data_IF_028863411142
#
_entry.id   IF_028863411142
#
_cell.length_a   1.000
_cell.length_b   1.000
_cell.length_c   1.000
_cell.angle_alpha   90.00
_cell.angle_beta   90.00
_cell.angle_gamma   90.00
#
_symmetry.space_group_name_H-M   'P 1'
#
loop_
_entity.id
_entity.type
_entity.pdbx_description
1 polymer ?
#
# COMPACT_ATOMS: atom_id res chain seq x y z
N UNK A 1 -9.44 -31.92 56.20
CA UNK A 1 -9.16 -30.92 55.51
C UNK A 1 -8.46 -31.31 54.47
N UNK A 2 -8.75 -31.06 53.20
CA UNK A 2 -8.61 -29.87 52.35
C UNK A 2 -8.61 -29.99 50.87
N UNK A 3 -9.06 -29.42 49.87
CA UNK A 3 -10.19 -29.00 49.35
C UNK A 3 -10.09 -29.45 47.40
N UNK A 4 -10.82 -30.00 46.72
CA UNK A 4 -10.61 -30.05 45.83
C UNK A 4 -10.20 -28.98 45.01
N UNK A 5 -9.59 -29.28 43.78
CA UNK A 5 -9.79 -28.06 42.84
C UNK A 5 -9.04 -29.11 41.38
N UNK A 6 -10.20 -29.33 40.91
CA UNK A 6 -10.31 -29.83 39.42
C UNK A 6 -9.54 -28.57 38.73
N UNK A 7 -8.49 -29.11 38.37
CA UNK A 7 -7.94 -27.72 36.89
C UNK A 7 -8.64 -28.90 35.54
N UNK A 8 -9.72 -27.86 35.12
CA UNK A 8 -9.99 -28.18 33.23
C UNK A 8 -8.82 -27.28 32.68
N UNK A 9 -7.73 -27.72 32.28
CA UNK A 9 -7.29 -27.31 30.99
C UNK A 9 -7.67 -27.43 29.81
N UNK A 10 -8.70 -27.21 29.74
CA UNK A 10 -9.09 -26.63 28.02
C UNK A 10 -8.06 -25.72 27.99
N UNK A 11 -6.54 -26.05 27.04
CA UNK A 11 -5.74 -25.05 26.73
C UNK A 11 -6.23 -24.79 25.11
N UNK A 12 -6.77 -24.48 24.18
CA UNK A 12 -7.20 -23.78 23.50
C UNK A 12 -5.85 -23.82 22.38
N UNK A 13 -5.74 -25.04 21.55
CA UNK A 13 -4.89 -24.74 20.11
C UNK A 13 -5.68 -23.01 19.53
N UNK A 14 -4.67 -22.30 19.42
CA UNK A 14 -4.49 -21.25 18.48
C UNK A 14 -3.36 -21.47 17.62
N UNK A 15 -3.59 -22.20 16.89
CA UNK A 15 -2.72 -22.18 15.67
C UNK A 15 -3.28 -20.70 14.44
N UNK A 16 -2.72 -19.44 15.21
CA UNK A 16 -2.54 -18.52 14.02
C UNK A 16 -1.24 -19.17 13.51
N UNK A 17 -1.78 -19.93 12.46
CA UNK A 17 -0.76 -19.65 11.51
C UNK A 17 -0.86 -18.46 10.78
N UNK A 18 -0.22 -17.46 10.66
CA UNK A 18 -0.09 -16.19 9.41
C UNK A 18 0.42 -17.24 8.41
N UNK A 19 -0.54 -17.91 7.91
CA UNK A 19 -0.24 -18.47 6.31
C UNK A 19 0.44 -16.73 5.56
N UNK A 20 1.57 -17.06 5.36
CA UNK A 20 2.39 -16.07 5.22
C UNK A 20 1.97 -16.16 3.22
N UNK A 21 1.21 -15.25 2.80
CA UNK A 21 0.92 -14.83 1.39
C UNK A 21 2.28 -15.00 0.64
N UNK A 22 3.54 -15.28 0.69
CA UNK A 22 4.01 -15.19 0.13
C UNK A 22 3.96 -15.84 -1.14
N UNK A 23 3.14 -14.91 -2.43
CA UNK A 23 3.40 -15.30 -3.98
C UNK A 23 4.19 -14.11 -4.38
N UNK A 24 5.40 -14.96 -4.88
CA UNK A 24 6.35 -14.51 -5.46
C UNK A 24 7.50 -13.15 -5.43
N UNK A 25 8.32 -13.34 -4.55
CA UNK A 25 9.56 -12.71 -4.99
C UNK A 25 10.43 -14.10 -5.74
N UNK A 26 10.47 -14.04 -6.69
CA UNK A 26 11.67 -14.76 -7.96
C UNK A 26 11.72 -13.85 -8.97
N UNK A 27 12.87 -13.45 -9.72
CA UNK A 27 14.36 -13.21 -9.00
C UNK A 27 14.96 -11.53 -9.61
N UNK A 28 15.90 -11.33 -9.53
CA UNK A 28 17.33 -11.68 -9.52
C UNK A 28 17.26 -10.33 -10.61
N UNK A 29 17.74 -8.99 -10.70
CA UNK A 29 18.91 -8.14 -11.08
C UNK A 29 20.58 -8.68 -11.29
N UNK A 30 20.48 -9.85 -12.62
CA UNK A 30 21.87 -9.76 -13.10
C UNK A 30 22.43 -10.93 -12.35
N UNK A 31 22.78 -12.17 -12.63
CA UNK A 31 23.39 -12.83 -14.01
C UNK A 31 22.71 -13.71 -14.38
N UNK A 32 23.31 -14.05 -15.89
CA UNK A 32 22.66 -14.77 -17.12
C UNK A 32 21.96 -15.80 -16.76
N UNK A 33 20.37 -16.29 -17.07
CA UNK A 33 20.27 -17.45 -17.88
C UNK A 33 18.87 -17.40 -18.37
N UNK A 34 18.36 -17.18 -19.52
CA UNK A 34 16.84 -17.35 -20.25
C UNK A 34 16.23 -18.35 -19.29
N UNK A 35 14.63 -17.85 -19.53
CA UNK A 35 13.64 -18.36 -20.05
C UNK A 35 12.16 -17.94 -19.40
N UNK A 36 11.43 -17.49 -20.25
CA UNK A 36 10.00 -17.25 -21.09
C UNK A 36 8.87 -16.53 -19.37
N UNK A 37 8.53 -14.82 -19.96
CA UNK A 37 7.68 -14.75 -19.37
C UNK A 37 6.46 -14.37 -19.95
N UNK A 38 5.90 -15.23 -20.72
CA UNK A 38 4.57 -14.71 -21.06
C UNK A 38 3.22 -15.36 -20.45
N UNK A 39 3.41 -15.90 -19.28
CA UNK A 39 2.05 -16.17 -18.55
C UNK A 39 1.61 -15.00 -17.81
N UNK A 40 2.15 -14.26 -16.58
CA UNK A 40 1.96 -13.36 -15.90
C UNK A 40 1.43 -12.25 -16.21
N UNK A 41 1.71 -11.86 -17.36
CA UNK A 41 0.73 -10.75 -18.15
C UNK A 41 -0.58 -11.12 -18.90
N UNK A 42 -0.74 -12.00 -18.91
CA UNK A 42 -2.22 -12.48 -19.67
C UNK A 42 -2.45 -12.61 -18.60
N UNK A 43 -2.78 -12.70 -17.41
CA UNK A 43 -3.40 -12.94 -16.25
C UNK A 43 -4.48 -11.99 -15.77
N UNK A 44 -2.94 -10.91 -15.78
CA UNK A 44 -3.21 -9.76 -14.87
C UNK A 44 -3.95 -8.43 -16.56
N UNK A 45 -3.84 -8.79 -18.19
CA UNK A 45 -4.49 -7.96 -18.54
C UNK A 45 -5.85 -8.86 -18.98
N UNK A 46 -6.38 -10.13 -18.67
CA UNK A 46 -7.17 -10.57 -18.42
C UNK A 46 -8.30 -10.23 -17.05
N UNK A 47 -7.78 -10.14 -16.17
CA UNK A 47 -8.65 -9.76 -15.03
C UNK A 47 -9.09 -8.21 -14.93
N UNK A 48 -8.24 -7.03 -15.34
CA UNK A 48 -8.00 -5.95 -15.94
C UNK A 48 -8.97 -5.93 -16.81
N UNK A 49 -8.92 -6.04 -17.87
CA UNK A 49 -10.02 -6.82 -19.45
C UNK A 49 -11.25 -6.82 -18.55
N UNK A 50 -11.23 -8.13 -17.79
CA UNK A 50 -12.86 -8.29 -17.20
C UNK A 50 -13.46 -7.51 -16.63
N UNK A 51 -12.80 -6.84 -15.09
CA UNK A 51 -13.08 -6.02 -14.01
C UNK A 51 -13.45 -4.34 -14.85
N UNK A 52 -12.95 -4.21 -16.26
CA UNK A 52 -13.04 -3.09 -16.94
C UNK A 52 -14.05 -3.09 -17.60
N UNK A 53 -14.78 -3.93 -17.53
CA UNK A 53 -16.15 -4.34 -18.19
C UNK A 53 -17.33 -4.51 -17.15
N UNK A 54 -17.07 -4.47 -16.59
CA UNK A 54 -17.74 -4.64 -15.28
C UNK A 54 -18.18 -3.53 -14.12
N UNK A 55 -17.04 -2.20 -14.29
CA UNK A 55 -16.70 -0.96 -13.63
C UNK A 55 -17.75 0.02 -14.01
N UNK A 56 -18.56 1.13 -13.49
CA UNK A 56 -18.71 2.15 -13.89
C UNK A 56 -17.79 2.88 -14.29
N UNK A 57 -17.59 4.08 -15.44
CA UNK A 57 -16.65 4.75 -15.62
C UNK A 57 -15.59 5.90 -15.03
N UNK A 58 -16.55 5.81 -13.91
CA UNK A 58 -15.84 6.43 -12.81
C UNK A 58 -15.16 5.85 -11.51
N UNK A 59 -15.14 4.31 -11.77
CA UNK A 59 -14.58 3.12 -10.73
C UNK A 59 -13.09 3.25 -10.95
N UNK A 60 -12.13 3.35 -10.43
CA UNK A 60 -10.90 2.99 -10.06
C UNK A 60 -10.62 1.69 -10.81
N UNK A 61 -9.16 1.36 -11.43
CA UNK A 61 -8.74 0.25 -11.82
C UNK A 61 -8.08 -0.44 -11.00
N UNK A 62 -8.22 -2.01 -10.93
CA UNK A 62 -8.30 -2.77 -10.11
C UNK A 62 -6.37 -3.24 -10.25
N UNK A 63 -5.77 -2.77 -8.92
CA UNK A 63 -4.39 -3.41 -9.28
C UNK A 63 -3.72 -2.92 -7.84
N UNK A 64 -2.50 -3.05 -7.97
CA UNK A 64 -1.46 -2.28 -6.76
C UNK A 64 -0.58 -1.06 -7.44
N UNK A 65 -0.92 0.18 -7.00
CA UNK A 65 -0.84 1.17 -7.71
C UNK A 65 1.01 1.71 -6.89
N UNK A 66 2.28 2.05 -6.89
CA UNK A 66 3.38 2.15 -6.06
C UNK A 66 4.06 3.52 -6.30
N UNK A 67 4.25 4.24 -5.35
CA UNK A 67 4.90 5.53 -5.86
C UNK A 67 6.44 5.05 -5.01
N UNK A 68 7.59 5.29 -5.14
CA UNK A 68 8.78 6.01 -4.14
C UNK A 68 9.44 7.12 -4.65
N UNK A 69 10.07 7.88 -3.62
CA UNK A 69 11.12 8.95 -4.06
C UNK A 69 12.58 8.04 -4.33
N UNK A 70 13.54 8.53 -4.85
CA UNK A 70 14.45 8.01 -5.25
C UNK A 70 15.71 8.49 -4.48
N UNK A 71 15.85 9.74 -3.98
CA UNK A 71 16.50 10.18 -3.41
C UNK A 71 15.66 10.96 -1.57
N UNK A 72 16.97 10.07 -0.80
CA UNK A 72 17.01 10.64 0.60
C UNK A 72 16.39 12.35 1.16
N UNK A 73 15.77 12.88 1.66
CA UNK A 73 15.61 13.95 2.07
C UNK A 73 15.36 14.08 3.61
N UNK A 74 16.56 14.74 4.64
CA UNK A 74 16.54 14.79 5.82
C UNK A 74 16.44 13.11 6.60
N UNK A 75 17.48 12.75 5.52
CA UNK A 75 17.65 11.18 6.25
C UNK A 75 16.31 9.99 5.68
N UNK A 76 15.47 10.25 5.63
CA UNK A 76 14.13 9.55 4.95
C UNK A 76 13.59 10.05 3.76
N UNK A 77 12.95 8.69 2.84
CA UNK A 77 12.28 9.17 1.30
C UNK A 77 10.93 8.53 1.94
N UNK A 78 9.70 8.80 0.97
CA UNK A 78 8.67 8.35 1.01
C UNK A 78 8.39 7.32 0.18
N UNK A 79 7.69 5.90 0.73
CA UNK A 79 7.53 4.96 0.18
C UNK A 79 5.75 4.95 -0.05
N UNK A 80 4.92 4.65 -0.93
CA UNK A 80 3.24 4.36 -0.57
C UNK A 80 2.61 3.76 -1.35
N UNK A 81 1.56 2.89 -1.31
CA UNK A 81 1.20 2.03 -2.00
C UNK A 81 -0.43 2.15 -1.66
N UNK A 82 -1.35 1.97 -2.92
CA UNK A 82 -2.80 2.14 -3.02
C UNK A 82 -3.31 1.04 -3.49
N UNK A 83 -3.92 -0.39 -3.53
CA UNK A 83 -4.34 -1.36 -3.44
C UNK A 83 -5.96 -1.01 -4.18
N UNK A 84 -6.58 -1.28 -4.96
CA UNK A 84 -8.07 -0.89 -5.40
C UNK A 84 -7.93 -2.60 -6.48
N UNK A 85 -9.32 -3.12 -5.60
CA UNK A 85 -10.09 -4.31 -5.69
C UNK A 85 -10.79 -4.43 -7.21
N UNK A 86 -11.36 -5.36 -7.15
CA UNK A 86 -11.76 -5.98 -8.60
C UNK A 86 -13.53 -4.91 -8.93
N UNK A 87 -14.02 -4.52 -7.58
CA UNK A 87 -15.09 -4.10 -7.74
C UNK A 87 -14.71 -1.97 -8.15
N UNK A 88 -13.24 -1.93 -8.05
CA UNK A 88 -12.80 -0.09 -7.92
C UNK A 88 -12.61 0.09 -7.37
N UNK A 89 -12.92 -0.33 -5.88
CA UNK A 89 -12.86 0.44 -4.04
C UNK A 89 -11.37 0.30 -4.14
N UNK A 90 -11.35 1.48 -3.13
CA UNK A 90 -9.45 1.14 -2.30
C UNK A 90 -9.74 0.35 -0.95
N UNK A 91 -8.69 -0.56 -1.11
CA UNK A 91 -8.98 -1.50 0.15
C UNK A 91 -7.77 -1.57 0.80
N UNK A 92 -6.42 -0.91 0.42
CA UNK A 92 -4.82 -0.64 1.17
C UNK A 92 -4.78 0.94 1.10
N UNK A 93 -4.32 1.22 1.85
CA UNK A 93 -3.26 2.77 1.60
C UNK A 93 -2.16 2.59 2.24
N UNK A 94 -0.61 2.84 2.20
CA UNK A 94 0.42 2.83 2.77
C UNK A 94 1.00 4.10 2.03
N UNK A 95 1.42 4.63 3.21
CA UNK A 95 2.72 5.98 2.82
C UNK A 95 3.05 5.73 4.28
N UNK A 96 4.60 5.62 3.70
CA UNK A 96 6.07 5.50 5.29
C UNK A 96 7.00 6.32 4.38
N UNK A 97 6.87 7.36 5.64
CA UNK A 97 8.55 7.95 5.61
C UNK A 97 9.71 6.72 6.28
N UNK A 98 10.37 6.26 5.30
CA UNK A 98 11.44 5.34 5.83
C UNK A 98 12.92 6.23 5.55
N UNK A 99 13.89 5.52 6.63
CA UNK A 99 15.61 5.96 6.49
C UNK A 99 15.60 5.13 5.54
N UNK A 100 17.08 5.15 6.21
CA UNK A 100 18.24 4.12 5.37
C UNK A 100 18.11 2.52 5.67
N UNK A 101 17.38 2.46 6.43
CA UNK A 101 17.69 0.93 7.16
C UNK A 101 15.83 0.18 6.79
N UNK A 102 14.64 0.98 6.45
CA UNK A 102 13.27 0.83 5.94
C UNK A 102 12.66 1.19 7.23
N UNK A 103 13.66 1.40 8.92
CA UNK A 103 12.71 2.12 9.38
C UNK A 103 11.54 3.47 9.56
N UNK A 104 10.18 3.06 9.69
CA UNK A 104 9.46 3.94 9.65
C UNK A 104 9.60 4.95 10.75
N UNK A 105 9.58 6.31 9.87
CA UNK A 105 9.62 7.47 11.05
C UNK A 105 8.62 7.62 12.25
N UNK A 106 8.97 7.31 13.02
CA UNK A 106 8.13 7.71 14.93
C UNK A 106 7.62 8.87 14.48
N UNK A 107 8.33 9.95 14.10
CA UNK A 107 7.71 11.39 14.30
C UNK A 107 6.45 11.61 13.33
N UNK A 108 6.52 11.00 12.10
CA UNK A 108 4.97 11.07 11.13
C UNK A 108 3.90 10.00 11.52
N UNK A 109 4.43 9.03 11.81
CA UNK A 109 3.74 7.59 11.65
C UNK A 109 2.41 7.55 12.31
N UNK A 110 2.25 8.39 13.25
CA UNK A 110 0.85 8.68 14.17
C UNK A 110 -0.65 9.84 12.82
N UNK A 111 0.14 10.57 12.35
CA UNK A 111 -0.44 11.45 11.58
C UNK A 111 -1.08 10.85 10.63
N UNK A 112 0.33 9.50 9.61
CA UNK A 112 -0.08 9.05 8.40
C UNK A 112 -0.96 7.89 9.02
N UNK A 113 -1.05 7.27 9.64
CA UNK A 113 -1.65 6.13 9.82
C UNK A 113 -3.66 6.86 10.01
N UNK A 114 -3.81 8.03 10.69
CA UNK A 114 -4.77 8.93 10.57
C UNK A 114 -5.34 9.03 9.33
N UNK A 115 -4.84 9.85 8.35
CA UNK A 115 -4.98 9.76 6.72
C UNK A 115 -4.42 8.68 5.90
N UNK A 116 -4.02 7.98 6.28
CA UNK A 116 -4.96 6.56 5.80
C UNK A 116 -6.40 5.88 5.85
N UNK A 117 -6.09 5.81 7.21
CA UNK A 117 -7.28 5.52 7.59
C UNK A 117 -8.63 5.76 7.25
N UNK A 118 -8.57 7.69 7.21
CA UNK A 118 -9.31 8.57 6.86
C UNK A 118 -9.57 8.25 5.04
N UNK A 119 -8.57 8.04 4.35
CA UNK A 119 -8.39 8.19 2.73
C UNK A 119 -9.16 6.46 2.85
N UNK A 120 -9.09 5.62 3.46
CA UNK A 120 -9.37 3.93 2.86
C UNK A 120 -10.96 4.32 3.36
N UNK A 121 -11.55 5.16 4.45
CA UNK A 121 -13.06 5.26 4.93
C UNK A 121 -13.82 5.84 3.49
N UNK A 122 -13.17 7.20 3.94
CA UNK A 122 -13.97 8.24 2.62
C UNK A 122 -13.96 8.00 1.12
N UNK A 123 -12.76 7.14 0.75
CA UNK A 123 -12.26 7.46 -0.66
C UNK A 123 -11.96 8.24 -1.25
N UNK A 124 -11.73 9.78 -0.34
CA UNK A 124 -11.74 11.11 -0.73
C UNK A 124 -10.86 12.02 -0.19
N UNK A 125 -9.67 12.18 -1.04
CA UNK A 125 -8.98 13.20 -0.35
C UNK A 125 -9.37 14.94 0.53
N UNK A 126 -10.73 14.98 -0.12
CA UNK A 126 -10.70 16.13 0.14
C UNK A 126 -11.25 16.18 1.99
N UNK A 127 -11.63 14.95 2.04
CA UNK A 127 -12.25 14.87 3.49
C UNK A 127 -11.04 14.54 4.49
N UNK A 128 -9.34 14.70 4.35
CA UNK A 128 -8.80 14.63 4.92
C UNK A 128 -8.35 15.52 5.87
N UNK A 129 -7.89 16.07 6.76
CA UNK A 129 -7.82 17.36 7.39
C UNK A 129 -6.38 17.22 8.00
N UNK A 130 -5.84 18.38 8.54
CA UNK A 130 -4.41 18.24 9.09
C UNK A 130 -4.88 18.95 10.08
N UNK A 131 -4.37 18.46 11.69
CA UNK A 131 -4.55 18.78 12.78
C UNK A 131 -3.81 19.62 13.50
N UNK A 132 -2.52 19.48 12.99
CA UNK A 132 -1.26 20.46 13.66
C UNK A 132 -0.88 21.14 12.23
N UNK A 133 -0.45 22.24 12.66
CA UNK A 133 -0.15 23.42 11.65
C UNK A 133 1.67 23.31 10.92
N UNK A 134 2.10 22.86 11.95
CA UNK A 134 3.37 22.28 11.74
C UNK A 134 4.09 20.71 11.17
N UNK A 135 2.31 20.32 10.64
CA UNK A 135 2.51 18.85 9.58
C UNK A 135 1.77 19.46 7.80
N UNK A 136 1.67 21.22 8.23
CA UNK A 136 0.89 21.21 6.63
C UNK A 136 1.88 21.00 5.49
N UNK A 137 2.95 21.41 5.50
CA UNK A 137 3.59 20.79 4.23
C UNK A 137 3.94 19.50 4.07
N UNK A 138 4.19 18.44 5.03
CA UNK A 138 4.11 17.14 5.27
C UNK A 138 2.49 16.72 4.53
N UNK A 139 1.79 17.20 4.95
CA UNK A 139 0.22 16.91 4.71
C UNK A 139 0.17 16.82 3.68
N UNK A 140 0.30 18.17 3.23
CA UNK A 140 0.27 18.70 1.73
C UNK A 140 1.24 17.51 0.38
N UNK A 141 2.39 16.86 0.80
CA UNK A 141 2.85 16.08 0.46
C UNK A 141 2.09 14.79 0.54
N UNK A 142 1.59 14.09 1.72
CA UNK A 142 0.74 12.99 1.28
C UNK A 142 -0.48 13.32 0.53
N UNK A 143 -0.96 14.19 0.82
CA UNK A 143 -2.20 14.77 -0.40
C UNK A 143 -1.80 14.48 -2.02
N UNK A 144 -0.35 15.06 -2.18
CA UNK A 144 0.35 15.38 -3.53
C UNK A 144 0.55 14.11 -3.72
N UNK A 145 1.23 12.99 -3.41
CA UNK A 145 1.68 11.47 -3.91
C UNK A 145 -0.20 10.26 -3.63
N UNK A 146 -0.60 10.62 -2.79
CA UNK A 146 -2.13 10.15 -2.85
C UNK A 146 -2.98 10.38 -3.78
N UNK A 147 -3.08 11.60 -4.44
CA UNK A 147 -3.80 12.21 -5.61
C UNK A 147 -3.04 11.19 -6.60
N UNK A 148 -1.74 11.09 -7.10
CA UNK A 148 -0.75 10.51 -8.11
C UNK A 148 -1.28 9.10 -8.10
N UNK A 149 -0.78 8.15 -6.77
CA UNK A 149 -1.29 7.16 -6.85
C UNK A 149 -2.91 7.15 -7.16
N UNK A 150 -4.22 7.75 -7.18
CA UNK A 150 -5.33 7.47 -7.64
C UNK A 150 -5.47 8.32 -8.84
N UNK A 151 -4.62 8.53 -9.46
CA UNK A 151 -4.45 9.48 -11.09
C UNK A 151 -4.09 8.24 -11.73
N UNK A 152 -2.81 7.06 -11.10
CA UNK A 152 -2.66 6.12 -11.81
C UNK A 152 -4.06 5.46 -11.35
N UNK A 153 -5.01 4.92 -10.51
CA UNK A 153 -6.00 4.35 -10.27
C UNK A 153 -6.82 4.43 -11.54
N UNK A 154 -7.31 5.31 -11.82
CA UNK A 154 -8.41 6.50 -12.44
C UNK A 154 -7.47 5.86 -14.43
N UNK A 155 -6.59 5.78 -14.17
CA UNK A 155 -6.18 5.11 -15.65
C UNK A 155 -5.22 3.64 -15.84
N UNK A 156 -5.00 3.07 -14.94
CA UNK A 156 -4.62 1.77 -15.43
C UNK A 156 -3.58 1.79 -15.77
N UNK A 157 -3.10 2.81 -16.68
CA UNK A 157 -1.77 2.78 -17.34
C UNK A 157 -0.21 2.53 -16.50
N UNK A 158 -0.81 2.95 -15.38
CA UNK A 158 1.13 2.90 -14.41
C UNK A 158 0.23 2.47 -13.54
N UNK A 159 1.22 1.72 -12.91
CA UNK A 159 1.36 1.07 -11.24
C UNK A 159 2.24 1.58 -10.47
N UNK A 160 3.80 2.29 -11.20
CA UNK A 160 4.42 1.94 -10.27
C UNK A 160 5.15 3.43 -10.97
N UNK A 161 5.74 4.35 -9.98
CA UNK A 161 5.99 5.31 -10.33
C UNK A 161 7.56 5.32 -9.27
N UNK A 162 8.92 6.29 -9.77
CA UNK A 162 9.99 7.16 -9.05
C UNK A 162 9.87 8.32 -9.02
N UNK A 163 9.61 8.82 -7.92
CA UNK A 163 9.71 10.36 -7.85
C UNK A 163 11.11 11.22 -7.50
N UNK A 164 11.98 11.99 -8.52
CA UNK A 164 12.66 12.21 -7.83
C UNK A 164 12.52 13.55 -7.33
N UNK A 165 12.61 13.41 -6.12
CA UNK A 165 12.40 14.93 -4.97
C UNK A 165 13.23 16.06 -5.46
N UNK A 166 14.23 16.31 -6.03
CA UNK A 166 14.66 17.26 -6.75
C UNK A 166 13.92 18.46 -7.39
N UNK A 167 13.26 18.14 -8.05
CA UNK A 167 12.18 18.69 -8.87
C UNK A 167 10.81 18.88 -7.85
N UNK A 168 10.54 19.22 -6.85
CA UNK A 168 9.66 19.35 -6.01
C UNK A 168 9.44 20.47 -4.90
#
# INVERSE_FOLDING_TARGET
>A
MKKRKRAKLITLILVITFTLLSLGAVAVTTINAGIEHHQHESKLKKMSEKAAKVLPKEAYKPGVYKLKEKKYFNNYKISAELVVNDKGIIKHVEFDQLDQFNFVNPQTSTEIDQWNSSLLRHQDLSKLSCNDSNQTDFFNLYKKYMKKLINMAHSGKVNYVVINNEDN
#
